data_IF_397233170203
#
_entry.id   IF_397233170203
#
_cell.length_a   1.000
_cell.length_b   1.000
_cell.length_c   1.000
_cell.angle_alpha   90.00
_cell.angle_beta   90.00
_cell.angle_gamma   90.00
#
_symmetry.space_group_name_H-M   'P 1'
#
loop_
_entity.id
_entity.type
_entity.pdbx_description
1 polymer ?
#
# COMPACT_ATOMS: atom_id res chain seq x y z
N UNK A 1 3.77 -11.67 -13.66
CA UNK A 1 3.45 -10.25 -13.78
C UNK A 1 2.80 -10.06 -15.46
N UNK A 2 3.02 -10.64 -16.60
CA UNK A 2 2.71 -10.44 -17.71
C UNK A 2 1.31 -10.92 -18.21
N UNK A 3 0.54 -11.61 -17.75
CA UNK A 3 -0.99 -11.40 -17.90
C UNK A 3 -1.77 -10.62 -18.08
N UNK A 4 -2.64 -10.22 -19.32
CA UNK A 4 -3.25 -9.23 -19.29
C UNK A 4 -4.49 -9.27 -18.47
N UNK A 5 -4.67 -8.32 -17.87
CA UNK A 5 -6.33 -8.04 -16.36
C UNK A 5 -7.06 -8.56 -17.17
N UNK A 6 -7.89 -9.04 -15.89
CA UNK A 6 -9.53 -9.96 -16.41
C UNK A 6 -10.63 -9.23 -15.72
N UNK A 7 -11.84 -9.55 -15.96
CA UNK A 7 -13.11 -9.15 -15.38
C UNK A 7 -12.99 -9.79 -14.19
N UNK A 8 -12.36 -10.87 -13.86
CA UNK A 8 -13.01 -11.02 -12.18
C UNK A 8 -11.94 -10.80 -11.13
N UNK A 9 -10.41 -10.19 -11.73
CA UNK A 9 -9.84 -9.93 -10.98
C UNK A 9 -10.38 -8.47 -10.74
N UNK A 10 -11.12 -7.39 -11.51
CA UNK A 10 -11.44 -6.22 -11.63
C UNK A 10 -12.41 -6.38 -10.55
N UNK A 11 -13.68 -7.33 -10.80
CA UNK A 11 -14.99 -8.01 -9.99
C UNK A 11 -14.46 -7.61 -8.51
N UNK A 12 -13.37 -8.64 -8.56
CA UNK A 12 -13.13 -9.43 -6.79
C UNK A 12 -12.90 -7.72 -6.00
N UNK A 13 -12.27 -6.75 -6.62
CA UNK A 13 -11.96 -5.51 -6.41
C UNK A 13 -13.50 -4.75 -6.15
N UNK A 14 -13.98 -4.48 -6.70
CA UNK A 14 -15.25 -3.58 -6.91
C UNK A 14 -16.05 -4.57 -5.89
N UNK A 15 -16.70 -5.83 -5.44
CA UNK A 15 -17.55 -6.36 -4.36
C UNK A 15 -16.51 -5.23 -3.46
N UNK A 16 -15.71 -5.47 -2.99
CA UNK A 16 -15.26 -4.94 -1.58
C UNK A 16 -14.79 -4.01 -1.22
N UNK A 17 -14.90 -2.79 -2.03
CA UNK A 17 -14.63 -1.56 -1.64
C UNK A 17 -14.40 -1.13 -0.15
N UNK A 18 -13.49 -0.12 0.33
CA UNK A 18 -13.71 0.45 1.01
C UNK A 18 -14.42 1.10 1.47
N UNK A 19 -15.42 1.02 2.23
CA UNK A 19 -16.50 1.54 2.84
C UNK A 19 -15.78 2.99 3.20
N UNK A 20 -16.80 3.99 3.02
CA UNK A 20 -17.07 5.40 3.74
C UNK A 20 -15.72 6.06 3.28
N UNK A 21 -15.10 5.67 1.94
CA UNK A 21 -13.82 6.36 1.26
C UNK A 21 -14.79 7.69 0.51
N UNK A 22 -13.86 8.80 0.73
CA UNK A 22 -13.75 9.62 -0.13
C UNK A 22 -13.59 9.28 -1.56
N UNK A 23 -13.81 10.03 -2.42
CA UNK A 23 -13.83 10.21 -3.69
C UNK A 23 -12.75 11.01 -4.02
N UNK A 24 -12.09 10.93 -5.72
CA UNK A 24 -11.03 11.77 -6.02
C UNK A 24 -12.05 12.80 -6.74
N UNK A 25 -10.42 13.53 -7.60
CA UNK A 25 -11.10 14.61 -8.38
C UNK A 25 -12.19 14.56 -9.22
N UNK A 26 -12.38 13.39 -9.75
CA UNK A 26 -13.85 12.95 -10.56
C UNK A 26 -14.84 12.79 -10.11
N UNK A 27 -15.16 13.10 -8.30
CA UNK A 27 -16.48 12.98 -7.93
C UNK A 27 -17.14 11.29 -7.68
N UNK A 28 -16.18 10.59 -8.72
CA UNK A 28 -17.33 9.36 -8.35
C UNK A 28 -16.71 8.80 -7.17
N UNK A 29 -17.63 7.70 -5.96
CA UNK A 29 -17.70 6.97 -5.62
C UNK A 29 -17.41 5.61 -5.26
N UNK A 30 -16.98 4.79 -4.58
CA UNK A 30 -16.78 3.43 -4.52
C UNK A 30 -17.93 3.18 -4.84
N UNK A 31 -19.30 3.33 -3.80
CA UNK A 31 -20.82 3.04 -4.14
C UNK A 31 -21.20 3.43 -5.98
N UNK A 32 -20.95 4.21 -6.28
CA UNK A 32 -21.03 4.22 -7.24
C UNK A 32 -20.32 2.79 -8.40
N UNK A 33 -19.70 2.65 -8.31
CA UNK A 33 -18.85 1.58 -9.14
C UNK A 33 -19.19 0.15 -9.00
N UNK A 34 -20.18 0.15 -7.17
CA UNK A 34 -20.48 -0.56 -6.76
C UNK A 34 -22.04 -1.30 -7.75
N UNK A 35 -22.69 0.33 -7.37
CA UNK A 35 -23.96 0.37 -7.81
C UNK A 35 -23.88 0.00 -9.94
N UNK A 36 -22.99 0.34 -10.40
CA UNK A 36 -23.23 0.40 -11.71
C UNK A 36 -22.14 -0.80 -12.19
N UNK A 37 -21.77 -1.76 -11.44
CA UNK A 37 -20.74 -2.44 -11.76
C UNK A 37 -20.92 -3.08 -13.11
N UNK A 38 -22.10 -4.03 -13.34
CA UNK A 38 -21.96 -4.10 -14.99
C UNK A 38 -21.86 -3.06 -15.89
N UNK A 39 -22.01 -2.35 -15.84
CA UNK A 39 -22.04 -1.34 -17.09
C UNK A 39 -20.54 -1.06 -17.01
N UNK A 40 -20.21 -0.89 -15.96
CA UNK A 40 -19.03 -0.01 -15.85
C UNK A 40 -17.55 -0.84 -15.77
N UNK A 41 -18.32 -2.72 -15.89
CA UNK A 41 -17.49 -3.40 -16.11
C UNK A 41 -16.17 -3.41 -17.33
N UNK A 42 -16.48 -3.75 -18.45
CA UNK A 42 -16.58 -3.18 -20.02
C UNK A 42 -15.76 -2.41 -19.95
N UNK A 43 -15.86 -0.86 -19.74
CA UNK A 43 -15.28 0.09 -19.66
C UNK A 43 -13.85 0.20 -19.29
N UNK A 44 -13.52 -0.40 -17.69
CA UNK A 44 -12.64 -0.24 -17.33
C UNK A 44 -11.73 -1.39 -17.57
N UNK A 45 -12.53 -2.43 -17.69
CA UNK A 45 -11.71 -3.82 -18.99
C UNK A 45 -10.58 -2.94 -19.66
N UNK A 46 -11.51 -2.91 -20.66
CA UNK A 46 -10.76 -2.04 -21.92
C UNK A 46 -9.99 -1.00 -21.81
N UNK A 47 -10.00 0.01 -20.52
CA UNK A 47 -8.99 1.00 -20.42
C UNK A 47 -7.59 0.48 -19.36
N UNK A 48 -8.02 -0.84 -18.79
CA UNK A 48 -6.46 -1.45 -18.20
C UNK A 48 -5.92 -2.34 -18.75
N UNK A 49 -6.57 -2.90 -19.86
CA UNK A 49 -5.79 -3.63 -21.00
C UNK A 49 -4.87 -3.03 -21.74
N UNK A 50 -5.64 -1.49 -22.48
CA UNK A 50 -4.92 -0.50 -23.08
C UNK A 50 -4.07 0.21 -22.19
N UNK A 51 -3.93 0.43 -21.08
CA UNK A 51 -2.77 0.99 -19.80
C UNK A 51 -1.43 -0.40 -19.92
N UNK A 52 -1.85 -1.50 -19.66
CA UNK A 52 -1.02 -2.75 -20.08
C UNK A 52 -0.27 -2.49 -21.58
N UNK A 53 -0.70 -2.39 -22.42
CA UNK A 53 -0.57 -2.52 -23.70
C UNK A 53 0.64 -1.52 -24.04
N UNK A 54 -0.24 -0.18 -23.68
CA UNK A 54 0.80 1.41 -24.07
C UNK A 54 1.76 1.36 -22.72
N UNK A 55 1.93 1.30 -21.62
CA UNK A 55 2.48 1.23 -20.62
C UNK A 55 2.04 2.68 -20.10
N UNK A 56 2.07 3.45 -20.74
CA UNK A 56 1.32 4.76 -20.27
C UNK A 56 -0.13 5.06 -19.36
N UNK A 57 -0.37 5.58 -18.57
CA UNK A 57 -1.81 5.66 -17.36
C UNK A 57 -2.21 7.20 -18.24
N UNK A 58 -3.76 6.88 -18.19
CA UNK A 58 -4.69 8.26 -18.43
C UNK A 58 -3.70 9.39 -17.67
N UNK A 59 -4.24 10.36 -18.29
CA UNK A 59 -4.31 11.92 -17.00
C UNK A 59 -4.69 11.51 -15.55
N UNK A 60 -5.60 11.59 -15.65
CA UNK A 60 -6.42 11.61 -14.28
C UNK A 60 -6.09 10.29 -13.71
N UNK A 61 -5.49 9.66 -13.78
CA UNK A 61 -4.20 8.64 -12.77
C UNK A 61 -3.43 9.30 -12.07
N UNK A 62 -3.33 10.60 -12.86
CA UNK A 62 -1.56 10.99 -11.73
C UNK A 62 -2.41 12.57 -11.12
N UNK A 63 -3.73 12.20 -10.93
CA UNK A 63 -4.76 13.53 -10.23
C UNK A 63 -5.29 12.89 -9.25
N UNK A 64 -4.88 13.80 -8.01
CA UNK A 64 -5.23 13.82 -6.80
C UNK A 64 -5.63 15.24 -6.00
N UNK A 65 -6.75 14.69 -5.44
CA UNK A 65 -6.89 15.83 -4.08
C UNK A 65 -5.84 15.78 -3.33
N UNK A 66 -5.59 16.61 -2.55
CA UNK A 66 -4.72 17.09 -1.32
C UNK A 66 -5.06 17.20 -0.01
N UNK A 67 -5.90 16.35 1.02
CA UNK A 67 -6.64 16.97 2.34
C UNK A 67 -5.40 16.73 3.50
N UNK A 68 -5.28 17.61 4.58
CA UNK A 68 -4.45 17.44 5.44
C UNK A 68 -5.02 17.30 6.68
N UNK A 69 -5.13 16.47 7.38
CA UNK A 69 -5.52 15.56 8.62
C UNK A 69 -4.67 15.69 9.73
N UNK A 70 -5.19 16.64 10.78
CA UNK A 70 -4.10 16.74 12.10
C UNK A 70 -3.97 15.27 12.52
N UNK A 71 -2.57 15.44 12.83
CA UNK A 71 -2.34 14.16 14.03
C UNK A 71 -3.31 14.28 15.57
N UNK A 72 -4.07 12.51 16.20
CA UNK A 72 -4.10 12.63 17.38
C UNK A 72 -3.40 13.14 18.41
N UNK A 73 -4.13 13.95 19.55
CA UNK A 73 -3.34 14.77 20.45
C UNK A 73 -2.03 15.37 20.06
N UNK A 74 -2.19 16.19 18.91
CA UNK A 74 -1.00 17.13 18.94
C UNK A 74 -1.67 18.39 18.63
N UNK A 75 -0.49 19.01 18.48
CA UNK A 75 -1.12 21.09 18.79
C UNK A 75 -1.55 20.86 17.19
N UNK A 76 -2.64 21.54 16.94
CA UNK A 76 -3.12 22.15 15.61
C UNK A 76 -2.67 23.40 15.12
N UNK A 77 -1.88 24.15 16.24
CA UNK A 77 -1.12 25.38 15.29
C UNK A 77 -0.18 25.21 14.47
N UNK A 78 0.68 24.01 14.86
CA UNK A 78 1.78 23.16 14.41
C UNK A 78 1.72 22.92 13.03
N UNK A 79 2.26 23.32 11.73
CA UNK A 79 2.08 22.19 10.75
C UNK A 79 2.66 21.21 10.36
N UNK A 80 3.70 20.89 10.70
CA UNK A 80 4.52 19.53 10.98
C UNK A 80 3.37 18.33 11.54
N UNK A 81 2.35 18.94 12.97
CA UNK A 81 1.17 18.02 13.04
C UNK A 81 0.47 17.22 12.34
N UNK A 82 0.28 17.61 10.89
CA UNK A 82 -0.65 17.61 10.23
C UNK A 82 -0.13 15.80 8.88
N UNK A 83 -1.17 15.65 8.53
CA UNK A 83 -0.72 14.14 7.35
C UNK A 83 -1.27 14.61 6.23
N UNK A 84 -0.30 14.95 4.77
CA UNK A 84 -1.35 14.76 3.64
C UNK A 84 -1.96 13.82 3.94
N UNK A 85 -3.25 13.63 2.91
CA UNK A 85 -3.47 12.18 2.29
C UNK A 85 -4.02 12.85 0.83
N UNK A 86 -3.74 11.80 -0.24
CA UNK A 86 -3.78 11.97 -1.75
C UNK A 86 -4.77 11.38 -1.75
N UNK A 87 -5.99 11.87 -2.52
CA UNK A 87 -7.89 11.47 -2.59
C UNK A 87 -7.25 10.95 -4.16
N UNK A 88 -7.11 10.25 -4.43
CA UNK A 88 -7.33 9.35 -6.14
C UNK A 88 -8.52 9.25 -6.16
N UNK A 89 -8.33 9.55 -7.58
CA UNK A 89 -9.79 8.71 -8.41
C UNK A 89 -9.89 7.11 -8.22
N UNK A 90 -11.60 6.87 -8.35
CA UNK A 90 -11.44 5.32 -7.63
C UNK A 90 -11.04 4.63 -8.95
N UNK A 91 -11.39 4.85 -10.28
CA UNK A 91 -10.44 3.82 -11.71
C UNK A 91 -9.27 3.74 -11.17
N UNK A 92 -8.08 4.72 -10.68
CA UNK A 92 -6.71 4.43 -10.16
C UNK A 92 -6.95 3.04 -8.91
N UNK A 93 -7.51 3.45 -8.01
CA UNK A 93 -7.13 2.86 -6.84
C UNK A 93 -8.11 1.28 -6.80
N UNK A 94 -9.16 1.42 -8.19
CA UNK A 94 -8.90 -0.57 -8.24
C UNK A 94 -7.89 -0.98 -9.32
N UNK A 95 -7.29 -0.46 -10.08
CA UNK A 95 -6.08 -0.77 -11.08
C UNK A 95 -4.82 -0.77 -9.69
N UNK A 96 -4.90 0.00 -9.08
CA UNK A 96 -3.81 -0.54 -8.05
C UNK A 96 -4.04 -1.53 -6.87
N UNK A 97 -5.42 -1.64 -6.67
CA UNK A 97 -5.62 -2.57 -5.89
C UNK A 97 -5.59 -4.32 -6.72
N UNK A 98 -5.78 -4.08 -8.27
CA UNK A 98 -5.60 -5.52 -8.71
C UNK A 98 -4.18 -5.50 -8.72
N UNK A 99 -3.69 -4.59 -9.33
CA UNK A 99 -1.83 -5.10 -9.54
C UNK A 99 -0.92 -5.00 -7.74
N UNK A 100 -1.32 -4.43 -6.72
CA UNK A 100 -1.43 -4.97 -5.70
C UNK A 100 -1.94 -6.34 -4.61
N UNK A 101 -2.96 -6.96 -5.48
CA UNK A 101 -3.11 -8.32 -5.19
C UNK A 101 -2.65 -9.24 -6.01
N UNK A 102 -1.93 -8.79 -7.43
CA UNK A 102 -1.39 -9.73 -7.65
C UNK A 102 0.72 -9.98 -7.04
N UNK A 103 0.84 -8.75 -7.00
CA UNK A 103 2.07 -8.60 -6.01
C UNK A 103 1.83 -9.66 -4.66
N UNK A 104 1.02 -9.33 -4.39
CA UNK A 104 0.81 -9.50 -2.86
C UNK A 104 1.43 -11.31 -3.18
N UNK A 105 0.85 -12.10 -4.07
CA UNK A 105 0.92 -13.56 -4.14
C UNK A 105 2.82 -14.07 -4.08
N UNK A 106 3.28 -12.93 -4.27
CA UNK A 106 4.92 -13.24 -5.07
C UNK A 106 5.98 -12.69 -3.44
N UNK A 107 4.80 -11.68 -2.82
CA UNK A 107 5.46 -11.06 -1.33
C UNK A 107 6.36 -12.20 -0.29
N UNK A 108 5.74 -13.47 -0.30
CA UNK A 108 6.59 -14.02 0.51
C UNK A 108 7.70 -15.02 -0.26
N UNK A 109 8.21 -14.98 -1.40
CA UNK A 109 9.24 -15.01 -1.97
C UNK A 109 10.17 -14.52 -2.25
N UNK A 110 9.92 -13.02 -2.30
CA UNK A 110 10.73 -11.83 -2.54
C UNK A 110 11.41 -11.28 -1.13
N UNK A 111 10.22 -11.21 0.15
CA UNK A 111 10.65 -11.00 1.24
C UNK A 111 11.74 -11.56 2.26
N UNK A 112 12.47 -10.76 2.47
CA UNK A 112 13.20 -11.67 3.93
C UNK A 112 12.17 -12.56 5.12
N UNK A 113 12.82 -13.56 5.74
CA UNK A 113 11.78 -14.15 6.31
C UNK A 113 11.22 -13.42 7.40
N UNK A 114 12.41 -12.23 7.92
CA UNK A 114 12.33 -12.04 9.43
C UNK A 114 11.32 -10.30 9.06
N UNK A 115 11.15 -9.82 7.84
CA UNK A 115 10.27 -8.73 7.64
C UNK A 115 8.80 -9.35 7.75
N UNK A 116 8.22 -8.78 8.98
CA UNK A 116 6.77 -9.57 9.40
C UNK A 116 6.01 -8.20 9.52
N UNK A 117 6.39 -7.12 8.96
CA UNK A 117 5.64 -5.26 9.29
C UNK A 117 4.76 -5.84 7.56
N UNK A 118 3.69 -5.56 7.82
CA UNK A 118 2.79 -5.02 6.03
C UNK A 118 2.47 -6.63 5.19
N UNK A 119 2.89 -7.57 5.93
CA UNK A 119 2.85 -9.23 4.89
C UNK A 119 2.04 -9.53 5.73
N UNK A 120 0.75 -9.71 4.71
CA UNK A 120 -0.48 -11.27 5.06
C UNK A 120 0.36 -12.51 5.52
N UNK A 121 -0.58 -12.46 6.78
CA UNK A 121 -0.14 -13.43 7.52
C UNK A 121 0.70 -13.79 8.42
N UNK A 122 2.01 -12.89 8.21
CA UNK A 122 2.97 -12.53 9.24
C UNK A 122 2.33 -11.97 10.18
N UNK A 123 2.68 -12.81 11.64
CA UNK A 123 2.52 -12.13 12.85
C UNK A 123 3.41 -11.09 13.34
N UNK A 124 3.18 -10.08 14.25
CA UNK A 124 4.79 -8.99 14.56
C UNK A 124 5.15 -9.74 16.11
N UNK A 125 4.20 -10.97 16.46
CA UNK A 125 4.45 -11.68 17.52
C UNK A 125 5.70 -12.50 16.98
N UNK A 126 6.23 -13.04 16.01
CA UNK A 126 7.28 -13.93 16.02
C UNK A 126 8.68 -13.40 16.14
N UNK A 127 9.00 -11.37 15.43
CA UNK A 127 9.56 -11.07 15.95
C UNK A 127 10.06 -10.31 17.48
N UNK A 128 8.89 -10.11 18.18
CA UNK A 128 8.69 -10.09 19.68
C UNK A 128 9.20 -10.98 19.87
N UNK A 129 8.94 -12.17 19.99
CA UNK A 129 9.54 -13.40 20.70
C UNK A 129 11.01 -13.55 20.23
N UNK A 130 11.00 -13.62 18.79
CA UNK A 130 12.76 -13.53 18.84
C UNK A 130 13.52 -12.51 19.62
N UNK A 131 13.22 -11.31 19.79
CA UNK A 131 13.66 -10.12 19.99
C UNK A 131 13.83 -10.80 22.15
N UNK A 132 12.76 -11.09 22.65
CA UNK A 132 12.87 -11.70 24.02
C UNK A 132 13.71 -12.58 24.10
N UNK A 133 13.84 -13.14 23.15
CA UNK A 133 14.78 -14.88 23.09
C UNK A 133 16.06 -14.46 23.03
N UNK A 134 16.69 -13.30 22.35
CA UNK A 134 17.76 -12.92 22.10
C UNK A 134 18.40 -11.97 23.55
N UNK A 135 17.42 -11.22 23.90
CA UNK A 135 17.33 -10.63 25.27
C UNK A 135 17.44 -11.12 26.46
N UNK A 136 16.81 -12.84 26.86
CA UNK A 136 17.30 -13.88 27.84
C UNK A 136 18.34 -13.82 27.29
N UNK A 137 19.15 -14.40 26.61
CA UNK A 137 20.06 -15.17 25.72
C UNK A 137 21.49 -14.29 26.28
N UNK A 138 21.10 -12.75 26.29
CA UNK A 138 22.31 -12.14 26.33
C UNK A 138 22.19 -12.16 27.94
N UNK A 139 21.25 -11.88 28.79
CA UNK A 139 21.28 -11.38 30.16
C UNK A 139 22.18 -12.57 30.67
N UNK A 140 22.06 -13.65 30.31
CA UNK A 140 22.74 -14.98 30.57
C UNK A 140 24.17 -14.92 30.13
N UNK A 141 24.81 -14.00 29.54
CA UNK A 141 26.10 -14.13 29.20
C UNK A 141 26.63 -12.83 29.91
N UNK A 142 27.46 -13.10 30.98
CA UNK A 142 27.61 -12.31 32.27
C UNK A 142 28.93 -11.53 31.80
N UNK A 143 29.95 -11.58 31.00
CA UNK A 143 31.08 -11.42 30.99
C UNK A 143 31.31 -10.32 29.51
N UNK A 144 30.10 -10.08 29.06
CA UNK A 144 30.41 -8.84 27.64
C UNK A 144 29.49 -8.26 27.52
N UNK A 145 29.47 -6.74 27.27
CA UNK A 145 28.57 -5.89 27.17
C UNK A 145 27.82 -6.03 25.74
N UNK A 146 26.82 -5.54 25.83
CA UNK A 146 25.79 -5.87 24.55
C UNK A 146 24.92 -4.86 24.19
N UNK A 147 24.61 -4.29 22.95
CA UNK A 147 23.97 -3.09 22.47
C UNK A 147 22.32 -3.29 22.16
N UNK A 148 21.52 -2.78 22.18
CA UNK A 148 20.80 -3.15 21.54
C UNK A 148 20.42 -2.00 20.76
N UNK A 149 20.09 -2.12 19.24
CA UNK A 149 19.81 -1.23 17.97
C UNK A 149 18.88 -0.60 17.69
N UNK A 150 17.52 0.28 17.94
CA UNK A 150 16.57 0.11 16.96
C UNK A 150 16.35 1.33 16.47
N UNK A 151 16.09 1.05 15.16
CA UNK A 151 16.06 2.17 13.60
C UNK A 151 14.93 2.17 13.01
N UNK A 152 14.32 3.49 13.27
CA UNK A 152 13.08 3.32 12.23
C UNK A 152 13.26 4.76 11.43
N UNK A 153 12.93 4.50 10.07
CA UNK A 153 13.09 5.12 9.17
C UNK A 153 12.14 6.66 8.91
N UNK A 154 12.17 7.52 9.14
CA UNK A 154 11.61 8.70 8.88
C UNK A 154 11.21 8.82 7.51
N UNK A 155 10.15 9.19 7.28
CA UNK A 155 9.31 9.68 5.82
C UNK A 155 9.89 8.74 4.94
N UNK A 156 9.58 7.06 5.12
CA UNK A 156 10.68 6.28 4.39
C UNK A 156 10.50 5.90 2.87
N UNK A 157 8.63 6.56 2.75
CA UNK A 157 8.44 6.65 1.24
C UNK A 157 9.28 7.68 0.35
N UNK A 158 8.85 8.73 1.17
CA UNK A 158 9.45 9.84 0.73
C UNK A 158 11.04 10.38 0.38
N UNK A 159 11.54 9.27 1.07
CA UNK A 159 13.23 9.20 1.11
C UNK A 159 13.62 7.92 -0.10
N UNK A 160 12.90 6.98 -0.29
CA UNK A 160 12.90 6.40 -1.26
C UNK A 160 13.45 6.71 -2.88
N UNK A 161 14.76 6.22 -3.43
CA UNK A 161 15.24 6.47 -4.69
C UNK A 161 13.93 5.57 -5.71
N UNK A 162 13.48 6.24 -6.30
CA UNK A 162 12.51 5.07 -7.10
C UNK A 162 12.96 4.65 -8.30
N UNK A 163 14.28 5.45 -8.76
CA UNK A 163 15.00 4.40 -9.85
C UNK A 163 16.20 3.24 -9.31
N UNK A 164 15.94 3.97 -7.79
CA UNK A 164 17.15 2.34 -7.31
C UNK A 164 15.78 1.57 -6.89
N UNK A 165 14.17 1.42 -6.40
CA UNK A 165 13.91 0.42 -6.33
C UNK A 165 13.37 -0.48 -7.76
N UNK A 166 13.41 0.35 -8.68
CA UNK A 166 13.01 -0.17 -10.23
C UNK A 166 14.00 -0.94 -10.62
N UNK A 167 15.40 -0.53 -10.18
CA UNK A 167 16.77 -1.63 -10.92
C UNK A 167 16.76 -3.01 -9.61
N UNK A 168 15.95 -3.15 -8.68
CA UNK A 168 16.01 -4.53 -7.54
C UNK A 168 14.98 -5.29 -7.89
N UNK A 169 13.80 -4.34 -8.69
CA UNK A 169 12.99 -5.52 -8.79
C UNK A 169 12.77 -5.79 -10.17
#
# INVERSE_FOLDING_TARGET
MDKPITSTEIEAVIKHPPKNKSSGPGGFTGAFYQTFREELMPILLKRFQKIAEEGTLANSFYEAMITVIPKPDKDNTKKENYRPISLMNIDAKILNRVLANRIQQHMEKLIYHDQVGFISEMQGFSSIHKSINVIQHINKLKDRNHMIISVDAEKAFDKIQHQFMIKIL
#
